data_IF_095945503136
#
_entry.id   IF_095945503136
#
_cell.length_a   1.000
_cell.length_b   1.000
_cell.length_c   1.000
_cell.angle_alpha   90.00
_cell.angle_beta   90.00
_cell.angle_gamma   90.00
#
_symmetry.space_group_name_H-M   'P 1'
#
loop_
_entity.id
_entity.type
_entity.pdbx_description
1 polymer ?
#
# COMPACT_ATOMS: atom_id res chain seq x y z
N UNK A 1 1.89 -20.11 6.42
CA UNK A 1 1.85 -21.28 5.52
C UNK A 1 0.22 -20.93 5.24
N UNK A 2 -0.15 -22.08 6.27
CA UNK A 2 -1.91 -22.32 6.31
C UNK A 2 -2.94 -21.06 6.53
N UNK A 3 -2.51 -19.99 7.43
CA UNK A 3 -3.22 -18.64 6.87
C UNK A 3 -3.42 -18.27 5.19
N UNK A 4 -2.14 -18.21 4.45
CA UNK A 4 -2.42 -17.60 2.99
C UNK A 4 -3.27 -19.03 1.96
N UNK A 5 -3.22 -20.08 2.25
CA UNK A 5 -4.10 -21.54 1.38
C UNK A 5 -5.07 -21.22 2.17
N UNK A 6 -5.55 -20.87 3.42
CA UNK A 6 -7.16 -20.73 3.75
C UNK A 6 -7.33 -19.71 3.13
N UNK A 7 -7.08 -18.24 2.77
CA UNK A 7 -7.37 -17.23 2.22
C UNK A 7 -7.98 -17.29 0.59
N UNK A 8 -7.41 -18.24 0.25
CA UNK A 8 -6.86 -18.78 -1.14
C UNK A 8 -8.46 -19.17 -1.49
N UNK A 9 -9.12 -20.09 -0.15
CA UNK A 9 -10.13 -21.40 -0.50
C UNK A 9 -11.34 -20.20 0.00
N UNK A 10 -11.00 -19.26 0.97
CA UNK A 10 -12.00 -18.72 1.71
C UNK A 10 -12.82 -17.26 0.92
N UNK A 11 -11.71 -16.40 -0.22
CA UNK A 11 -12.06 -15.73 -0.46
C UNK A 11 -11.50 -15.85 -2.32
N UNK A 12 -13.05 -15.74 -3.18
CA UNK A 12 -12.38 -15.45 -4.31
C UNK A 12 -11.57 -14.48 -4.80
N UNK A 13 -10.45 -14.59 -4.90
CA UNK A 13 -9.71 -13.56 -5.69
C UNK A 13 -9.55 -13.16 -7.02
N UNK A 14 -10.39 -11.98 -7.22
CA UNK A 14 -9.55 -11.07 -8.48
C UNK A 14 -8.83 -10.26 -8.30
N UNK A 15 -7.63 -9.68 -9.54
CA UNK A 15 -6.94 -8.71 -9.18
C UNK A 15 -7.01 -7.90 -10.82
N UNK A 16 -7.40 -6.69 -9.99
CA UNK A 16 -7.10 -5.62 -10.91
C UNK A 16 -5.85 -4.86 -11.35
N UNK A 17 -5.12 -4.63 -12.18
CA UNK A 17 -3.96 -4.00 -13.00
C UNK A 17 -4.00 -2.29 -13.43
N UNK A 18 -4.15 -1.78 -12.97
CA UNK A 18 -3.40 -0.27 -13.59
C UNK A 18 -2.40 0.50 -13.71
N UNK A 19 -1.82 0.80 -14.56
CA UNK A 19 -0.60 1.67 -14.93
C UNK A 19 -1.03 3.19 -14.53
N UNK A 20 0.07 3.43 -13.53
CA UNK A 20 0.01 4.92 -13.44
C UNK A 20 1.23 5.65 -13.83
N UNK A 21 0.78 7.09 -14.04
CA UNK A 21 2.19 7.69 -13.91
C UNK A 21 2.08 8.95 -12.49
N UNK A 22 3.18 8.50 -12.43
CA UNK A 22 3.85 8.70 -10.93
C UNK A 22 4.88 10.07 -10.91
N UNK A 23 5.02 10.42 -12.16
CA UNK A 23 5.89 11.37 -12.13
C UNK A 23 6.00 12.70 -11.53
N UNK A 24 5.06 12.93 -10.81
CA UNK A 24 4.41 14.16 -10.48
C UNK A 24 4.96 14.04 -9.06
N UNK A 25 4.70 12.72 -8.55
CA UNK A 25 5.12 12.20 -6.77
C UNK A 25 6.59 12.16 -6.89
N UNK A 26 7.09 11.28 -7.33
CA UNK A 26 8.45 11.35 -7.88
C UNK A 26 9.19 12.61 -7.87
N UNK A 27 9.16 13.35 -9.13
CA UNK A 27 9.30 15.02 -9.04
C UNK A 27 9.41 16.04 -7.17
N UNK A 28 8.01 15.37 -6.69
CA UNK A 28 8.06 16.29 -5.55
C UNK A 28 8.80 15.72 -4.25
N UNK A 29 8.81 14.54 -4.10
CA UNK A 29 9.20 13.90 -3.17
C UNK A 29 10.71 14.41 -3.80
N UNK A 30 11.26 13.85 -4.59
CA UNK A 30 12.99 14.42 -5.02
C UNK A 30 13.13 15.46 -4.30
N UNK A 31 12.23 16.52 -4.54
CA UNK A 31 12.23 18.33 -4.51
C UNK A 31 12.26 18.27 -3.12
N UNK A 32 11.57 17.66 -2.32
CA UNK A 32 11.41 18.07 -0.40
C UNK A 32 12.24 16.54 0.23
N UNK A 33 12.80 16.06 -0.38
CA UNK A 33 13.31 14.85 0.71
C UNK A 33 14.39 15.59 1.65
N UNK A 34 15.51 16.55 0.90
CA UNK A 34 16.30 16.94 1.73
C UNK A 34 15.79 18.01 2.98
N UNK A 35 14.69 19.32 2.52
CA UNK A 35 13.97 19.84 3.56
C UNK A 35 13.58 19.50 4.45
N UNK A 36 12.66 18.47 4.16
CA UNK A 36 12.01 17.19 4.92
C UNK A 36 12.53 16.68 6.09
N UNK A 37 13.52 16.34 5.91
CA UNK A 37 14.89 15.47 6.95
C UNK A 37 15.64 16.44 7.93
N UNK A 38 15.65 17.99 6.84
CA UNK A 38 16.12 18.93 8.11
C UNK A 38 15.23 19.10 8.89
N UNK A 39 13.90 19.20 8.54
CA UNK A 39 12.83 20.13 9.15
C UNK A 39 11.93 19.09 10.24
N UNK A 40 11.74 17.92 9.90
CA UNK A 40 11.21 16.92 10.63
C UNK A 40 12.12 15.58 11.13
N UNK A 41 13.27 15.35 10.69
CA UNK A 41 14.47 14.64 10.96
C UNK A 41 13.95 13.04 10.54
N UNK A 42 13.13 12.94 9.55
CA UNK A 42 12.86 11.71 8.93
C UNK A 42 12.88 11.72 7.42
N UNK A 43 13.29 10.53 7.23
CA UNK A 43 13.10 10.33 5.45
C UNK A 43 11.74 10.11 5.07
N UNK A 44 11.25 11.08 3.76
CA UNK A 44 10.10 10.80 3.30
C UNK A 44 10.16 9.84 2.11
N UNK A 45 10.08 8.15 2.12
CA UNK A 45 9.82 7.52 1.45
C UNK A 45 8.54 7.31 0.56
N UNK A 46 8.51 6.79 -0.32
CA UNK A 46 7.27 6.41 -1.23
C UNK A 46 6.06 5.66 -0.56
N UNK A 47 6.33 5.15 0.20
CA UNK A 47 5.40 3.87 0.96
C UNK A 47 4.70 5.74 1.98
N UNK A 48 4.40 6.08 2.20
CA UNK A 48 3.49 7.12 3.34
C UNK A 48 2.86 7.69 2.61
N UNK A 49 3.25 7.85 1.10
CA UNK A 49 2.51 8.75 0.53
C UNK A 49 0.87 7.81 -0.41
N UNK A 50 1.98 6.77 -0.56
CA UNK A 50 0.87 5.47 -1.37
C UNK A 50 -0.46 5.07 0.03
N UNK A 51 0.14 5.32 1.33
CA UNK A 51 -0.46 4.92 2.76
C UNK A 51 -1.41 6.21 2.76
N UNK A 52 -1.07 7.32 2.42
CA UNK A 52 -2.08 8.68 2.34
C UNK A 52 -3.23 8.34 1.29
N UNK A 53 -2.81 8.10 0.19
CA UNK A 53 -3.79 7.77 -1.35
C UNK A 53 -4.17 6.97 -1.16
N UNK A 54 -4.07 5.77 -0.72
CA UNK A 54 -4.83 4.42 -0.04
C UNK A 54 -6.16 4.92 1.16
N UNK A 55 -5.92 5.33 2.35
CA UNK A 55 -6.92 6.16 2.98
C UNK A 55 -7.98 7.06 2.37
N UNK A 56 -7.24 7.85 2.15
CA UNK A 56 -8.37 8.47 1.01
C UNK A 56 -9.21 8.08 -0.16
N UNK A 57 -8.86 6.75 -0.83
CA UNK A 57 -9.63 5.61 -1.26
C UNK A 57 -10.72 4.96 -1.01
N UNK A 58 -9.94 4.42 0.77
CA UNK A 58 -10.92 3.96 1.53
C UNK A 58 -11.89 4.80 1.86
N UNK A 59 -11.92 6.34 1.90
CA UNK A 59 -12.98 6.73 2.63
C UNK A 59 -13.65 7.27 1.49
N UNK A 60 -13.52 6.89 -0.12
CA UNK A 60 -14.61 7.58 -1.12
C UNK A 60 -15.30 6.27 -1.15
N UNK A 61 -14.53 4.99 -0.92
CA UNK A 61 -15.15 3.20 -1.31
C UNK A 61 -14.82 2.60 -0.04
N UNK A 62 -15.80 2.79 1.12
CA UNK A 62 -15.77 1.94 2.03
C UNK A 62 -16.29 0.41 2.07
N UNK A 63 -16.52 0.37 0.69
CA UNK A 63 -16.84 -1.17 1.15
C UNK A 63 -15.67 -1.91 1.16
N UNK A 64 -14.59 -1.21 0.25
CA UNK A 64 -13.00 -1.92 0.59
C UNK A 64 -12.73 -2.27 1.92
N UNK A 65 -13.25 -1.24 3.00
CA UNK A 65 -12.58 -1.27 4.37
C UNK A 65 -13.85 -2.07 5.05
N UNK A 66 -14.15 -3.44 4.66
CA UNK A 66 -14.52 -4.14 5.13
C UNK A 66 -14.10 -5.74 5.40
N UNK A 67 -14.65 -6.66 6.67
CA UNK A 67 -14.62 -8.03 6.77
C UNK A 67 -15.61 -8.95 6.17
N UNK A 68 -15.79 -10.26 6.04
CA UNK A 68 -16.94 -10.74 6.02
C UNK A 68 -17.01 -12.18 7.11
N UNK A 69 -17.75 -12.20 7.38
CA UNK A 69 -18.21 -12.86 9.21
C UNK A 69 -19.07 -13.72 8.36
N UNK A 70 -19.47 -14.95 8.46
CA UNK A 70 -20.67 -15.69 7.91
C UNK A 70 -21.11 -14.88 6.49
N UNK A 71 -22.35 -15.06 6.99
CA UNK A 71 -23.18 -13.77 5.95
C UNK A 71 -23.13 -12.37 6.07
N UNK A 72 -22.58 -11.89 7.34
CA UNK A 72 -22.49 -10.49 7.69
C UNK A 72 -21.10 -9.56 6.84
N UNK A 73 -21.29 -8.88 6.21
CA UNK A 73 -20.20 -7.30 6.06
C UNK A 73 -20.53 -6.85 7.50
N UNK A 74 -18.85 -6.57 7.72
CA UNK A 74 -18.50 -5.67 8.99
C UNK A 74 -17.83 -4.78 8.68
N UNK A 75 -18.86 -3.64 8.35
CA UNK A 75 -17.96 -2.71 7.94
C UNK A 75 -16.96 -1.89 9.05
N UNK A 76 -15.96 -1.45 9.22
CA UNK A 76 -14.77 -0.98 9.86
C UNK A 76 -15.15 0.53 9.94
N UNK A 77 -14.90 1.20 10.65
CA UNK A 77 -15.27 2.54 11.10
C UNK A 77 -13.70 3.35 11.27
N UNK A 78 -12.82 2.36 11.92
CA UNK A 78 -11.34 3.00 11.63
C UNK A 78 -10.42 2.20 10.36
N UNK A 79 -9.48 3.22 10.08
CA UNK A 79 -8.74 2.69 8.86
C UNK A 79 -7.34 2.54 9.21
N UNK A 80 -7.45 1.19 9.28
CA UNK A 80 -6.05 0.95 9.98
C UNK A 80 -5.00 -0.25 8.66
N UNK A 81 -3.99 0.08 7.99
CA UNK A 81 -3.33 0.03 7.01
C UNK A 81 -2.60 -0.72 7.45
N UNK A 82 -2.21 -2.09 7.11
CA UNK A 82 -0.99 -2.98 7.26
C UNK A 82 0.28 -2.91 6.35
N UNK A 83 1.07 -2.84 6.49
CA UNK A 83 2.40 -2.43 5.88
C UNK A 83 2.94 -3.81 5.82
N UNK A 84 3.18 -4.66 4.45
CA UNK A 84 3.33 -5.95 4.57
C UNK A 84 5.15 -5.66 4.25
N UNK A 85 5.57 -5.97 4.94
CA UNK A 85 7.37 -5.56 4.79
C UNK A 85 8.53 -7.28 5.43
N UNK A 86 9.47 -7.64 4.27
CA UNK A 86 9.98 -8.14 4.32
C UNK A 86 11.41 -8.41 5.36
N UNK A 87 11.50 -9.19 6.16
CA UNK A 87 12.28 -9.53 6.90
C UNK A 87 13.54 -10.12 6.52
N UNK A 88 14.44 -9.95 6.97
CA UNK A 88 15.80 -10.48 6.69
C UNK A 88 16.21 -12.02 6.61
N UNK A 89 15.34 -12.67 7.32
CA UNK A 89 14.79 -14.38 7.66
C UNK A 89 14.71 -14.81 5.98
N UNK A 90 13.90 -13.91 5.31
CA UNK A 90 13.10 -14.13 3.79
C UNK A 90 11.28 -14.62 4.92
N UNK A 91 10.68 -14.15 5.91
CA UNK A 91 9.74 -14.44 5.96
C UNK A 91 9.15 -12.83 6.22
N UNK A 92 7.75 -13.14 6.13
CA UNK A 92 6.71 -11.59 6.00
C UNK A 92 6.31 -11.17 6.93
N UNK A 93 6.38 -10.24 7.47
CA UNK A 93 5.69 -9.48 8.53
C UNK A 93 4.76 -8.37 7.95
N UNK A 94 3.46 -8.00 8.94
CA UNK A 94 2.42 -7.03 8.37
C UNK A 94 2.40 -6.38 9.65
N UNK A 95 3.24 -5.14 9.97
CA UNK A 95 2.90 -3.95 10.95
C UNK A 95 2.01 -3.02 10.73
N UNK A 96 1.15 -2.90 11.36
CA UNK A 96 -0.22 -1.55 11.50
C UNK A 96 -0.59 -0.44 11.88
N UNK A 97 -0.32 0.51 10.88
CA UNK A 97 -0.48 1.81 10.83
C UNK A 97 -2.22 1.64 11.37
N UNK A 98 -2.40 2.05 12.76
CA UNK A 98 -3.41 2.13 13.27
C UNK A 98 -4.15 3.08 13.32
N UNK A 99 -5.29 3.55 13.00
CA UNK A 99 -6.02 5.23 12.84
C UNK A 99 -5.37 6.16 11.58
N UNK A 100 -4.96 5.38 10.19
CA UNK A 100 -3.67 6.01 9.35
C UNK A 100 -4.68 7.37 8.77
N UNK A 101 -6.14 7.51 8.61
CA UNK A 101 -6.67 8.27 8.50
C UNK A 101 -6.54 9.96 9.15
N UNK A 102 -6.41 9.62 10.16
CA UNK A 102 -5.63 10.54 11.12
C UNK A 102 -4.52 11.49 11.36
N UNK A 103 -3.35 10.36 10.37
CA UNK A 103 -2.16 11.13 10.39
C UNK A 103 -1.74 11.91 9.14
N UNK A 104 -1.35 13.11 9.06
CA UNK A 104 -0.73 13.54 8.20
C UNK A 104 0.55 13.48 7.84
N UNK A 105 0.85 13.79 6.42
CA UNK A 105 2.53 13.28 5.93
C UNK A 105 3.15 12.95 7.30
N UNK A 106 3.84 14.10 7.83
CA UNK A 106 4.81 13.49 8.36
C UNK A 106 4.41 12.55 9.25
N UNK A 107 3.53 12.72 10.13
CA UNK A 107 3.05 11.30 10.88
C UNK A 107 2.77 10.14 10.17
N UNK A 108 2.31 10.28 9.13
CA UNK A 108 2.72 8.95 8.32
C UNK A 108 4.06 8.02 8.10
N UNK A 109 5.31 9.47 7.85
CA UNK A 109 6.41 9.28 7.73
C UNK A 109 7.27 8.79 8.70
N UNK A 110 7.14 9.23 10.08
CA UNK A 110 7.65 8.64 11.34
C UNK A 110 6.71 7.00 11.41
N UNK A 111 5.60 6.73 11.48
CA UNK A 111 4.88 5.41 11.97
C UNK A 111 5.88 4.64 10.74
N UNK A 112 5.56 4.76 9.36
CA UNK A 112 5.99 4.18 8.54
C UNK A 112 7.46 3.95 8.60
N UNK A 113 9.00 4.44 9.13
CA UNK A 113 9.56 4.41 9.44
C UNK A 113 9.97 3.82 10.62
N UNK A 114 9.28 4.23 11.64
CA UNK A 114 9.44 3.21 12.96
C UNK A 114 9.42 1.83 12.86
N UNK A 115 7.41 1.45 12.34
CA UNK A 115 7.23 0.06 11.99
C UNK A 115 8.67 -0.44 11.28
N UNK A 116 8.96 0.03 10.07
CA UNK A 116 9.61 -0.76 8.75
C UNK A 116 11.20 -1.10 9.52
N UNK A 117 11.85 -0.25 10.79
CA UNK A 117 12.79 0.04 11.26
C UNK A 117 12.49 -1.04 12.24
N UNK A 118 11.90 -1.23 13.14
CA UNK A 118 11.50 -2.80 14.30
C UNK A 118 10.78 -3.97 13.53
N UNK A 119 10.73 -3.58 12.44
CA UNK A 119 9.88 -4.75 12.00
C UNK A 119 11.82 -6.30 11.63
N UNK A 120 12.57 -5.40 10.88
CA UNK A 120 13.70 -5.92 10.34
C UNK A 120 14.50 -5.94 11.68
N UNK A 121 14.69 -5.43 13.07
CA UNK A 121 15.05 -5.44 13.93
C UNK A 121 14.33 -6.84 15.16
N UNK A 122 13.41 -7.19 14.30
CA UNK A 122 12.33 -8.19 15.35
C UNK A 122 11.81 -7.51 16.86
N UNK A 123 11.38 -6.52 16.78
CA UNK A 123 11.33 -5.42 17.84
C UNK A 123 9.56 -5.08 17.71
N UNK A 124 9.17 -5.62 17.02
CA UNK A 124 7.41 -5.09 16.88
C UNK A 124 6.67 -5.55 18.36
N UNK A 125 5.69 -5.44 18.66
CA UNK A 125 4.95 -6.17 19.81
C UNK A 125 4.32 -6.53 19.24
N UNK A 126 3.24 -7.10 19.94
CA UNK A 126 2.11 -8.51 19.51
C UNK A 126 1.00 -7.51 19.01
N UNK A 127 0.73 -6.29 19.15
CA UNK A 127 -0.85 -5.71 19.38
C UNK A 127 -0.19 -4.19 17.78
N UNK A 128 0.87 -5.02 17.41
CA UNK A 128 1.17 -3.90 16.21
C UNK A 128 1.38 -4.46 15.02
N UNK A 129 0.94 -5.82 15.01
CA UNK A 129 0.87 -6.20 13.54
C UNK A 129 -0.78 -7.38 13.73
N UNK A 130 -2.10 -6.79 14.58
CA UNK A 130 -2.92 -7.29 14.84
C UNK A 130 -3.92 -5.48 14.33
N UNK A 131 -5.13 -6.34 13.87
CA UNK A 131 -6.31 -5.25 13.84
C UNK A 131 -6.09 -4.42 12.52
N UNK A 132 -5.25 -4.87 11.30
CA UNK A 132 -5.23 -4.43 9.95
C UNK A 132 -6.39 -4.28 9.18
N UNK A 133 -7.38 -3.44 8.82
CA UNK A 133 -8.40 -3.49 8.11
C UNK A 133 -8.13 -3.47 6.76
N UNK A 134 -7.05 -3.29 5.95
CA UNK A 134 -6.69 -2.69 4.30
C UNK A 134 -5.14 -3.02 4.43
N UNK A 135 -4.65 -4.09 3.55
CA UNK A 135 -3.11 -4.25 3.97
C UNK A 135 -2.27 -4.01 2.34
N UNK A 136 -1.33 -2.87 2.65
CA UNK A 136 -0.40 -2.13 1.32
C UNK A 136 0.81 -2.89 1.20
N UNK A 137 1.40 -3.62 0.40
CA UNK A 137 2.34 -4.17 -0.24
C UNK A 137 3.42 -3.53 -1.54
N UNK A 138 4.60 -3.50 -0.88
CA UNK A 138 5.59 -2.87 -2.09
C UNK A 138 6.12 -4.49 -2.41
N UNK A 139 5.98 -4.78 -4.06
CA UNK A 139 6.54 -5.61 -4.52
C UNK A 139 7.75 -5.25 -5.43
N UNK A 140 7.62 -3.72 -5.69
CA UNK A 140 8.80 -2.94 -6.99
C UNK A 140 10.13 -3.21 -5.97
N UNK A 141 10.25 -3.27 -4.45
CA UNK A 141 11.44 -3.32 -4.05
C UNK A 141 12.16 -4.92 -4.43
N UNK A 142 11.79 -5.36 -4.77
CA UNK A 142 12.23 -6.69 -5.58
C UNK A 142 12.23 -6.73 -6.74
N UNK A 143 11.79 -5.51 -7.48
CA UNK A 143 12.42 -5.54 -8.79
C UNK A 143 10.95 -5.53 -9.77
N UNK A 144 9.83 -6.48 -8.87
CA UNK A 144 8.55 -7.26 -9.79
C UNK A 144 7.98 -5.55 -10.08
N UNK A 145 7.30 -5.58 -11.58
CA UNK A 145 6.49 -4.91 -12.11
C UNK A 145 4.79 -4.58 -11.34
N UNK A 146 4.45 -5.56 -11.70
CA UNK A 146 3.12 -6.55 -10.87
C UNK A 146 2.95 -7.52 -10.31
N UNK A 147 2.08 -7.60 -9.16
CA UNK A 147 1.49 -9.02 -8.42
C UNK A 147 0.08 -9.12 -8.13
N UNK A 148 -0.07 -10.18 -7.75
CA UNK A 148 -1.35 -10.82 -7.59
C UNK A 148 -0.93 -11.16 -6.06
N UNK A 149 -1.26 -10.27 -4.93
CA UNK A 149 -1.04 -10.36 -3.34
C UNK A 149 -2.22 -11.15 -2.83
N UNK A 150 -2.18 -11.75 -2.26
CA UNK A 150 -2.97 -12.88 -1.24
C UNK A 150 -3.50 -11.93 -0.43
N UNK A 151 -5.15 -12.10 -0.28
CA UNK A 151 -5.60 -10.81 0.43
C UNK A 151 -5.32 -11.82 2.14
N UNK A 152 -5.16 -10.41 3.25
CA UNK A 152 -4.75 -10.74 4.53
C UNK A 152 -6.11 -10.68 5.13
N UNK A 153 -6.62 -12.14 5.52
CA UNK A 153 -7.87 -12.52 6.25
C UNK A 153 -7.68 -11.96 7.54
N UNK A 154 -9.06 -11.30 7.73
CA UNK A 154 -9.90 -11.04 7.55
C UNK A 154 -10.24 -10.19 6.34
N UNK A 155 -10.02 -9.40 5.92
CA UNK A 155 -9.64 -7.97 5.23
C UNK A 155 -9.94 -8.69 3.71
N UNK A 156 -10.91 -7.51 3.36
CA UNK A 156 -11.28 -7.98 1.85
C UNK A 156 -10.71 -7.70 0.48
N UNK A 157 -9.10 -6.73 0.85
CA UNK A 157 -8.60 -6.49 0.04
C UNK A 157 -6.97 -6.21 -0.03
N UNK A 158 -6.18 -5.99 -0.77
CA UNK A 158 -4.92 -5.94 -0.99
C UNK A 158 -4.27 -5.07 -2.09
N UNK A 159 -3.62 -3.93 -1.87
CA UNK A 159 -2.70 -3.96 -2.69
C UNK A 159 -1.16 -3.87 -3.19
N UNK A 160 -0.71 -4.14 -4.20
CA UNK A 160 0.37 -4.79 -4.61
C UNK A 160 0.61 -3.35 -5.62
N UNK A 161 2.08 -2.38 -4.89
CA UNK A 161 2.47 -1.55 -5.89
C UNK A 161 3.92 -1.79 -6.32
N UNK A 162 4.02 -1.60 -7.52
CA UNK A 162 4.83 -2.47 -8.71
C UNK A 162 6.31 -1.22 -8.53
N UNK A 163 7.58 -1.96 -9.06
CA UNK A 163 8.70 -1.09 -9.32
C UNK A 163 8.15 0.40 -10.48
N UNK A 164 8.87 1.50 -9.72
CA UNK A 164 8.88 2.95 -10.38
C UNK A 164 9.33 2.68 -11.41
N UNK A 165 9.63 3.18 -12.69
CA UNK A 165 10.22 3.04 -13.92
C UNK A 165 10.27 3.78 -14.96
N UNK A 166 10.91 4.48 -15.70
CA UNK A 166 11.42 5.55 -16.40
C UNK A 166 10.47 4.63 -17.85
N UNK A 167 9.59 4.93 -18.71
CA UNK A 167 8.88 4.58 -20.14
C UNK A 167 8.94 6.27 -20.84
N UNK A 168 8.65 5.64 -21.99
CA UNK A 168 8.44 6.29 -22.98
C UNK A 168 6.73 6.30 -23.09
N UNK A 169 6.12 7.25 -22.66
CA UNK A 169 4.59 7.54 -22.43
C UNK A 169 3.90 8.53 -23.59
N UNK A 170 2.86 8.81 -24.32
CA UNK A 170 1.91 9.61 -24.48
C UNK A 170 1.15 10.32 -23.87
N UNK A 171 1.40 11.74 -23.79
CA UNK A 171 0.73 12.67 -23.32
C UNK A 171 -0.38 13.68 -24.14
N UNK A 172 -1.54 13.38 -23.47
CA UNK A 172 -2.57 14.27 -24.77
C UNK A 172 -2.41 15.91 -24.44
N UNK A 173 -2.17 16.68 -25.32
CA UNK A 173 -2.38 18.14 -25.07
C UNK A 173 -2.92 18.05 -26.03
N UNK A 174 -3.29 20.34 -25.79
CA UNK A 174 -4.23 21.15 -26.65
C UNK A 174 -3.99 21.11 -28.02
N UNK A 175 -2.25 20.77 -28.37
CA UNK A 175 -2.23 20.80 -30.14
C UNK A 175 -1.60 19.13 -30.24
N UNK A 176 -2.35 18.51 -29.29
CA UNK A 176 -1.85 16.57 -30.21
C UNK A 176 -1.36 15.77 -29.24
N UNK A 177 -0.76 14.32 -29.41
CA UNK A 177 -0.01 13.99 -28.62
C UNK A 177 1.26 13.86 -28.60
N UNK A 178 1.71 13.95 -27.55
CA UNK A 178 3.79 13.88 -27.52
C UNK A 178 3.72 12.73 -26.77
N UNK A 179 5.03 12.12 -26.69
CA UNK A 179 5.82 10.86 -26.24
C UNK A 179 6.86 12.15 -25.29
N UNK A 180 6.66 11.89 -24.28
CA UNK A 180 7.48 12.34 -23.19
C UNK A 180 7.94 10.90 -22.10
N UNK A 181 9.07 11.16 -21.49
CA UNK A 181 9.85 9.88 -20.69
C UNK A 181 8.84 10.26 -19.38
N UNK A 182 8.28 9.14 -18.60
CA UNK A 182 7.62 9.00 -17.44
C UNK A 182 8.03 7.97 -16.56
N UNK A 183 7.63 8.87 -15.26
CA UNK A 183 7.81 7.36 -14.40
C UNK A 183 6.45 7.03 -14.25
N UNK A 184 6.61 5.25 -14.88
CA UNK A 184 5.01 4.60 -14.29
C UNK A 184 5.30 3.69 -13.62
N UNK A 185 4.32 3.70 -13.26
CA UNK A 185 3.93 2.14 -11.97
C UNK A 185 2.79 1.33 -11.88
N UNK A 186 2.55 0.27 -12.02
CA UNK A 186 1.75 -0.75 -11.96
C UNK A 186 1.18 -0.72 -10.63
N UNK A 187 -0.19 -0.41 -10.46
CA UNK A 187 -0.83 -1.07 -8.89
C UNK A 187 -1.31 -2.06 -9.46
N UNK A 188 -1.64 -3.09 -8.58
CA UNK A 188 -2.41 -4.49 -8.55
C UNK A 188 -3.23 -4.50 -7.35
N UNK A 189 -4.67 -4.84 -7.39
CA UNK A 189 -5.42 -4.87 -5.95
C UNK A 189 -6.34 -6.20 -6.43
N UNK A 190 -5.89 -6.97 -5.67
CA UNK A 190 -6.42 -8.09 -5.44
C UNK A 190 -7.99 -8.10 -3.94
N UNK A 191 -8.64 -8.47 -4.71
CA UNK A 191 -10.05 -8.39 -3.59
C UNK A 191 -11.15 -9.24 -3.78
N UNK A 192 -11.89 -9.72 -2.63
CA UNK A 192 -12.85 -10.76 -2.81
C UNK A 192 -13.98 -9.94 -3.50
N UNK A 193 -13.95 -11.10 -4.49
CA UNK A 193 -15.46 -11.37 -5.69
C UNK A 193 -16.55 -11.09 -4.90
N UNK A 194 -16.73 -11.66 -3.25
CA UNK A 194 -18.28 -11.49 -2.71
C UNK A 194 -18.50 -10.54 -2.84
N UNK A 195 -17.97 -9.16 -2.48
CA UNK A 195 -18.02 -8.13 -1.61
C UNK A 195 -17.48 -6.87 -2.39
N UNK A 196 -16.51 -7.25 -3.01
CA UNK A 196 -16.23 -5.82 -4.55
C UNK A 196 -16.17 -6.51 -5.52
#
# INVERSE_FOLDING_TARGET
ADHMVMSKHVSPHVTSFVECDVTNIVNWRNRVKKSFMEQQGEKITFTPIFVEAVVKALKDYPMVNVAVNGNNIVRYKDINIGMAAALPSGNLIVPVIKNADMLNMTGLAKKVNDLANRARNNKLKPDEIQGGTFTLTNVGTFGNVMGTPIINQPQVAILAVGAIRKKPAVLETEYGDVIAIRHMMFLSLSYDHRVV
#
